data_IF_281601017188
#
_entry.id   IF_281601017188
#
_cell.length_a   1.000
_cell.length_b   1.000
_cell.length_c   1.000
_cell.angle_alpha   90.00
_cell.angle_beta   90.00
_cell.angle_gamma   90.00
#
_symmetry.space_group_name_H-M   'P 1'
#
loop_
_entity.id
_entity.type
_entity.pdbx_description
1 polymer ?
#
# COMPACT_ATOMS: atom_id res chain seq x y z
N UNK A 1 3.50 -14.98 25.81
CA UNK A 1 3.16 -15.08 24.79
C UNK A 1 2.13 -15.57 24.68
N UNK A 2 1.39 -14.53 24.57
CA UNK A 2 0.03 -14.33 24.30
C UNK A 2 -1.02 -15.20 23.18
N UNK A 3 -1.39 -16.62 23.25
CA UNK A 3 -2.35 -16.86 22.76
C UNK A 3 -3.46 -16.00 21.60
N UNK A 4 -3.23 -15.88 20.49
CA UNK A 4 -4.05 -15.07 19.36
C UNK A 4 -5.77 -15.48 19.94
N UNK A 5 -6.41 -14.23 20.16
CA UNK A 5 -7.58 -14.76 20.93
C UNK A 5 -8.86 -14.79 19.43
N UNK A 6 -9.48 -16.14 19.44
CA UNK A 6 -9.76 -17.11 18.46
C UNK A 6 -11.13 -15.68 17.02
N UNK A 7 -11.28 -15.46 15.97
CA UNK A 7 -11.90 -15.03 15.25
C UNK A 7 -12.87 -14.95 15.98
N UNK A 8 -14.28 -13.73 15.97
CA UNK A 8 -15.34 -13.84 16.40
C UNK A 8 -15.96 -14.44 15.02
N UNK A 9 -17.21 -14.76 15.18
CA UNK A 9 -18.60 -15.13 13.82
C UNK A 9 -18.74 -13.31 13.09
N UNK A 10 -18.83 -12.61 14.20
CA UNK A 10 -18.86 -11.26 13.55
C UNK A 10 -18.09 -11.22 12.30
N UNK A 11 -16.72 -11.27 12.64
CA UNK A 11 -15.67 -11.03 11.77
C UNK A 11 -15.70 -11.89 10.39
N UNK A 12 -15.98 -13.33 10.94
CA UNK A 12 -15.99 -14.05 9.83
C UNK A 12 -17.19 -13.77 8.81
N UNK A 13 -18.51 -13.66 9.41
CA UNK A 13 -19.65 -12.97 8.14
C UNK A 13 -18.40 -11.97 7.73
N UNK A 14 -18.26 -11.07 8.17
CA UNK A 14 -17.80 -9.95 7.54
C UNK A 14 -16.73 -10.30 6.04
N UNK A 15 -15.75 -11.01 6.81
CA UNK A 15 -14.71 -11.65 5.78
C UNK A 15 -15.64 -12.39 4.46
N UNK A 16 -16.91 -12.93 4.91
CA UNK A 16 -17.43 -13.90 3.83
C UNK A 16 -18.03 -13.04 2.71
N UNK A 17 -18.54 -12.01 3.56
CA UNK A 17 -19.53 -11.18 3.07
C UNK A 17 -18.96 -10.12 1.78
N UNK A 18 -17.93 -9.82 2.43
CA UNK A 18 -16.84 -9.36 1.46
C UNK A 18 -15.75 -9.96 0.30
N UNK A 19 -16.01 -11.30 0.59
CA UNK A 19 -15.65 -12.31 -0.13
C UNK A 19 -16.79 -12.22 -0.91
N UNK A 20 -17.87 -12.17 -1.19
CA UNK A 20 -18.20 -12.17 -1.89
C UNK A 20 -19.14 -11.43 -2.88
N UNK A 21 -18.36 -9.68 -2.11
CA UNK A 21 -18.67 -9.04 -3.07
C UNK A 21 -17.52 -8.50 -3.76
N UNK A 22 -16.13 -8.78 -3.08
CA UNK A 22 -14.98 -8.85 -4.12
C UNK A 22 -15.00 -9.72 -5.59
N UNK A 23 -15.32 -11.23 -5.14
CA UNK A 23 -15.14 -12.05 -6.21
C UNK A 23 -15.26 -11.47 -7.75
N UNK A 24 -16.73 -10.99 -7.74
CA UNK A 24 -16.92 -10.82 -8.80
C UNK A 24 -16.21 -9.82 -9.85
N UNK A 25 -15.27 -8.86 -8.92
CA UNK A 25 -14.46 -7.96 -9.18
C UNK A 25 -13.09 -7.95 -9.57
N UNK A 26 -13.01 -9.61 -9.67
CA UNK A 26 -11.47 -10.18 -9.80
C UNK A 26 -10.90 -10.29 -8.66
N UNK A 27 -10.83 -9.91 -7.63
CA UNK A 27 -9.93 -10.19 -6.56
C UNK A 27 -9.84 -11.93 -5.96
N UNK A 28 -8.68 -11.81 -5.63
CA UNK A 28 -8.33 -13.40 -5.25
C UNK A 28 -8.08 -13.15 -3.95
N UNK A 29 -9.01 -14.59 -3.30
CA UNK A 29 -8.90 -14.50 -1.72
C UNK A 29 -7.59 -15.25 -1.06
N UNK A 30 -6.79 -14.98 -0.34
CA UNK A 30 -5.93 -15.55 -0.02
C UNK A 30 -5.80 -15.76 2.07
N UNK A 31 -6.67 -16.75 2.96
CA UNK A 31 -6.91 -15.89 4.24
C UNK A 31 -7.37 -15.10 4.44
N UNK A 32 -7.56 -13.97 5.36
CA UNK A 32 -7.95 -12.87 5.45
C UNK A 32 -7.41 -11.49 4.34
N UNK A 33 -6.61 -11.66 3.10
CA UNK A 33 -6.29 -10.69 2.61
C UNK A 33 -6.52 -11.52 1.02
N UNK A 34 -7.41 -10.12 0.56
CA UNK A 34 -7.62 -10.34 -0.65
C UNK A 34 -7.13 -8.43 -1.84
N UNK A 35 -6.45 -9.81 -2.94
CA UNK A 35 -5.71 -8.91 -4.09
C UNK A 35 -5.86 -9.19 -5.34
N UNK A 36 -5.54 -8.44 -6.05
CA UNK A 36 -6.25 -7.98 -7.52
C UNK A 36 -4.62 -7.29 -8.29
N UNK A 37 -4.26 -8.11 -9.42
CA UNK A 37 -3.52 -7.34 -10.11
C UNK A 37 -4.35 -6.83 -11.45
N UNK A 38 -3.85 -5.33 -11.64
CA UNK A 38 -4.75 -4.50 -12.68
C UNK A 38 -4.63 -3.69 -12.89
N UNK A 39 -4.57 -3.10 -13.97
CA UNK A 39 -3.89 -1.50 -14.46
C UNK A 39 -2.40 -1.43 -14.40
N UNK A 40 -1.48 -2.40 -13.92
CA UNK A 40 0.44 -2.37 -13.40
C UNK A 40 0.31 -1.91 -12.25
N UNK A 41 -0.81 -2.40 -11.47
CA UNK A 41 -0.64 -2.25 -10.03
C UNK A 41 -1.22 -3.75 -8.82
N UNK A 42 -0.45 -4.14 -8.14
CA UNK A 42 -1.27 -4.66 -7.01
C UNK A 42 -2.31 -3.70 -6.00
N UNK A 43 -3.55 -4.22 -6.10
CA UNK A 43 -4.07 -3.47 -4.68
C UNK A 43 -4.98 -5.03 -4.19
N UNK A 44 -4.22 -4.16 -2.59
CA UNK A 44 -4.59 -5.60 -1.48
C UNK A 44 -5.53 -4.94 -0.53
N UNK A 45 -6.30 -5.71 0.16
CA UNK A 45 -6.90 -5.78 1.18
C UNK A 45 -7.00 -6.92 2.18
N UNK A 46 -6.48 -6.50 3.45
CA UNK A 46 -6.39 -7.44 4.51
C UNK A 46 -7.39 -6.79 5.94
N UNK A 47 -7.95 -7.78 6.40
CA UNK A 47 -8.96 -7.69 7.12
C UNK A 47 -7.51 -8.17 8.75
N UNK A 48 -7.44 -7.15 9.86
CA UNK A 48 -6.58 -7.30 10.29
C UNK A 48 -7.47 -7.15 11.77
N UNK A 49 -7.29 -8.04 13.00
CA UNK A 49 -8.23 -7.86 14.01
C UNK A 49 -6.93 -7.15 15.12
N UNK A 50 -7.95 -6.90 15.81
CA UNK A 50 -7.01 -5.43 16.57
C UNK A 50 -6.40 -6.59 17.85
N UNK A 51 -5.34 -6.56 18.95
CA UNK A 51 -5.25 -6.97 20.15
C UNK A 51 -5.52 -6.67 21.23
N UNK A 52 -5.84 -5.33 20.83
CA UNK A 52 -6.17 -4.29 22.23
C UNK A 52 -7.67 -4.46 22.39
N UNK A 53 -8.54 -4.32 21.43
CA UNK A 53 -9.89 -4.51 21.81
C UNK A 53 -10.85 -5.04 20.99
N UNK A 54 -12.37 -5.54 21.29
CA UNK A 54 -13.04 -6.93 20.43
C UNK A 54 -13.03 -6.10 18.90
N UNK A 55 -12.24 -5.72 18.28
CA UNK A 55 -12.81 -4.50 16.81
C UNK A 55 -11.54 -5.11 15.58
N UNK A 56 -11.68 -4.94 14.32
CA UNK A 56 -10.70 -5.56 13.19
C UNK A 56 -11.02 -4.12 12.31
N UNK A 57 -9.55 -3.84 11.59
CA UNK A 57 -9.44 -2.90 10.62
C UNK A 57 -9.13 -3.23 9.15
N UNK A 58 -9.66 -2.58 8.58
CA UNK A 58 -9.26 -2.88 7.25
C UNK A 58 -8.00 -2.46 6.28
N UNK A 59 -7.21 -2.93 6.42
CA UNK A 59 -5.83 -2.43 5.30
C UNK A 59 -5.88 -2.34 4.32
N UNK A 60 -5.56 -1.72 3.51
CA UNK A 60 -5.66 -1.42 1.76
C UNK A 60 -4.03 -0.74 1.72
N UNK A 61 -3.85 -1.49 0.62
CA UNK A 61 -2.37 -1.68 -0.06
C UNK A 61 -2.35 -1.70 -1.44
N UNK A 62 -1.35 -0.58 -2.02
CA UNK A 62 -1.10 -0.35 -3.67
C UNK A 62 0.66 -0.79 -3.69
N UNK A 63 0.59 -1.25 -4.76
CA UNK A 63 2.34 -0.94 -5.24
C UNK A 63 2.45 -1.45 -6.69
N UNK A 64 2.76 -0.50 -7.39
CA UNK A 64 3.04 -0.31 -8.78
C UNK A 64 4.15 -1.99 -9.51
N UNK A 65 3.47 -3.04 -10.02
CA UNK A 65 3.93 -3.99 -10.60
C UNK A 65 5.54 -3.58 -11.49
N UNK A 66 6.41 -4.45 -10.86
CA UNK A 66 7.59 -4.06 -11.39
C UNK A 66 8.58 -3.00 -10.93
N UNK A 67 7.72 -2.47 -9.38
CA UNK A 67 8.92 -1.65 -8.99
C UNK A 67 9.81 -2.79 -8.10
N UNK A 68 10.92 -2.19 -7.62
CA UNK A 68 11.49 -2.64 -6.46
C UNK A 68 11.98 -1.92 -5.35
N UNK A 69 11.60 -3.23 -4.54
CA UNK A 69 11.54 -2.51 -3.32
C UNK A 69 13.17 -1.39 -2.78
N UNK A 70 12.78 -0.27 -1.97
CA UNK A 70 13.98 0.32 -1.37
C UNK A 70 14.78 -0.94 -0.60
N UNK A 71 15.39 -1.92 -0.37
CA UNK A 71 16.18 -2.77 0.08
C UNK A 71 18.14 -2.89 -0.16
N UNK A 72 18.67 -2.77 0.58
CA UNK A 72 20.32 -2.61 0.51
C UNK A 72 20.78 -3.51 0.04
N UNK A 73 21.67 -3.60 -0.78
CA UNK A 73 22.23 -4.41 -1.53
C UNK A 73 21.63 -5.33 -2.10
N UNK A 74 20.12 -5.47 -2.45
CA UNK A 74 19.41 -6.59 -3.55
C UNK A 74 18.14 -5.70 -4.11
N UNK A 75 18.06 -6.25 -5.25
CA UNK A 75 16.94 -5.91 -5.89
C UNK A 75 16.05 -6.83 -6.16
N UNK A 76 14.94 -6.42 -5.28
CA UNK A 76 13.89 -7.15 -5.11
C UNK A 76 12.03 -6.63 -5.92
N UNK A 77 11.79 -7.42 -6.68
CA UNK A 77 10.57 -7.05 -7.39
C UNK A 77 9.55 -8.45 -7.22
N UNK A 78 9.17 -7.87 -6.44
CA UNK A 78 7.91 -9.23 -5.87
C UNK A 78 6.57 -9.14 -6.74
N UNK A 79 6.56 -10.47 -6.86
CA UNK A 79 5.19 -11.05 -7.86
C UNK A 79 4.31 -11.50 -6.73
N UNK A 80 4.31 -11.68 -5.83
CA UNK A 80 3.17 -12.29 -4.89
C UNK A 80 3.11 -11.15 -3.45
N UNK A 81 3.19 -9.57 -3.81
CA UNK A 81 3.32 -8.75 -2.76
C UNK A 81 2.57 -9.49 -1.56
N UNK A 82 3.12 -8.82 -0.28
CA UNK A 82 1.92 -8.78 1.20
C UNK A 82 1.77 -7.37 1.59
N UNK A 83 0.83 -6.96 1.80
CA UNK A 83 -0.07 -5.90 2.54
C UNK A 83 1.21 -4.91 2.73
N UNK A 84 2.38 -5.59 3.70
CA UNK A 84 3.01 -4.82 4.45
C UNK A 84 4.26 -4.41 3.77
N UNK A 85 4.37 -4.98 2.35
CA UNK A 85 5.62 -4.79 1.39
C UNK A 85 4.93 -3.44 0.61
N UNK A 86 3.68 -3.13 0.50
CA UNK A 86 3.31 -2.46 -0.28
C UNK A 86 3.62 -1.38 -0.23
N UNK A 87 4.17 -0.27 -1.34
CA UNK A 87 4.79 0.97 -1.07
C UNK A 87 3.68 2.18 -0.58
N UNK A 88 2.48 1.92 -0.89
CA UNK A 88 1.13 2.58 -0.22
C UNK A 88 0.15 1.82 -0.07
N UNK A 89 0.26 2.58 1.38
CA UNK A 89 -1.12 1.58 2.61
C UNK A 89 -1.81 2.82 3.50
N UNK A 90 -2.90 2.67 4.13
CA UNK A 90 -3.82 2.88 4.74
C UNK A 90 -4.45 2.32 5.63
N UNK A 91 -4.98 2.16 6.97
CA UNK A 91 -6.24 2.06 7.48
C UNK A 91 -7.56 2.71 7.19
N UNK A 92 -8.09 1.83 6.98
CA UNK A 92 -9.78 2.24 7.01
C UNK A 92 -10.01 2.07 8.60
N UNK A 93 -10.60 3.14 9.39
CA UNK A 93 -11.09 3.24 10.73
C UNK A 93 -11.75 1.60 11.36
N UNK A 94 -11.78 1.62 12.38
CA UNK A 94 -11.70 0.54 13.06
C UNK A 94 -13.33 0.14 12.86
N UNK A 95 -13.59 -1.04 13.08
CA UNK A 95 -15.46 -1.94 12.72
C UNK A 95 -15.06 -2.48 14.63
N UNK A 96 -16.11 -1.92 15.22
CA UNK A 96 -16.15 -2.52 16.22
C UNK A 96 -17.10 -3.52 16.72
N UNK A 97 -16.74 -4.73 16.98
CA UNK A 97 -17.93 -5.72 16.89
C UNK A 97 -18.56 -5.70 18.35
N UNK A 98 -18.82 -4.96 19.18
CA UNK A 98 -19.77 -4.46 19.92
C UNK A 98 -20.24 -3.33 20.37
N UNK A 99 -21.09 -2.51 19.63
CA UNK A 99 -21.78 -1.75 20.04
C UNK A 99 -22.94 -2.17 20.41
N UNK A 100 -23.65 -2.77 21.53
CA UNK A 100 -24.56 -2.39 21.89
C UNK A 100 -25.04 -2.07 23.75
N UNK A 101 -25.31 -1.18 24.23
CA UNK A 101 -26.32 -1.30 25.15
C UNK A 101 -25.37 0.03 26.06
N UNK A 102 -25.67 1.40 26.09
CA UNK A 102 -26.25 2.01 26.89
C UNK A 102 -27.40 2.82 25.89
N UNK A 103 -27.48 2.85 24.86
CA UNK A 103 -29.30 3.79 24.36
C UNK A 103 -29.85 2.34 23.80
N UNK A 104 -31.18 2.78 24.67
CA UNK A 104 -32.77 1.70 24.07
C UNK A 104 -32.60 2.45 22.59
N UNK A 105 -33.30 1.56 22.19
CA UNK A 105 -33.88 1.92 20.57
C UNK A 105 -32.60 2.30 19.61
N UNK A 106 -32.25 1.52 18.82
CA UNK A 106 -31.92 1.57 17.77
C UNK A 106 -31.69 0.13 17.27
N UNK A 107 -31.93 -0.46 16.15
CA UNK A 107 -31.32 -1.62 15.44
C UNK A 107 -30.12 -1.97 15.57
N UNK A 108 -29.71 -3.38 14.74
CA UNK A 108 -28.12 -3.71 14.89
C UNK A 108 -27.52 -3.18 13.92
N UNK A 109 -26.72 -2.55 14.17
CA UNK A 109 -26.18 -1.55 13.15
C UNK A 109 -25.26 -2.55 11.92
N UNK A 110 -25.79 -2.95 11.26
CA UNK A 110 -25.65 -3.79 10.68
C UNK A 110 -23.82 -3.73 9.30
N UNK A 111 -23.00 -4.06 9.87
CA UNK A 111 -21.92 -3.14 9.22
C UNK A 111 -21.73 -2.75 7.73
N UNK A 112 -22.49 -1.82 6.68
CA UNK A 112 -22.27 -1.62 5.89
C UNK A 112 -21.73 -2.09 5.11
N UNK A 113 -21.22 -2.86 4.29
CA UNK A 113 -20.05 -3.33 3.42
C UNK A 113 -19.92 -2.52 2.06
N UNK A 114 -21.56 -2.52 1.73
CA UNK A 114 -21.25 -0.74 0.48
C UNK A 114 -20.19 0.26 0.97
N UNK A 115 -20.75 0.69 1.98
CA UNK A 115 -19.76 2.21 2.51
C UNK A 115 -18.46 1.68 2.54
N UNK A 116 -17.68 0.63 3.09
CA UNK A 116 -16.23 0.63 3.05
C UNK A 116 -15.68 0.07 1.56
N UNK A 117 -16.34 -0.25 0.65
CA UNK A 117 -16.38 -1.06 -0.61
C UNK A 117 -16.15 0.12 -1.23
N UNK A 118 -16.72 1.26 -1.28
CA UNK A 118 -16.62 2.94 -1.96
C UNK A 118 -15.74 3.50 -1.52
N UNK A 119 -15.02 3.59 -0.42
CA UNK A 119 -14.40 4.23 0.60
C UNK A 119 -12.45 3.12 0.11
N UNK A 120 -12.73 2.11 -0.29
CA UNK A 120 -11.41 1.04 -0.69
C UNK A 120 -11.45 1.44 -2.52
N UNK A 121 -12.18 1.58 -3.04
CA UNK A 121 -12.56 1.79 -4.70
C UNK A 121 -11.92 3.28 -4.91
N UNK A 122 -12.38 3.98 -3.81
CA UNK A 122 -12.50 5.27 -4.42
C UNK A 122 -10.46 5.95 -4.05
N UNK A 123 -9.66 5.47 -2.97
CA UNK A 123 -8.75 5.35 -2.64
C UNK A 123 -7.86 4.74 -3.50
N UNK A 124 -8.70 3.29 -3.86
CA UNK A 124 -7.54 2.83 -5.40
C UNK A 124 -7.39 3.66 -6.34
N UNK A 125 -8.43 4.35 -6.57
CA UNK A 125 -8.45 5.47 -7.79
C UNK A 125 -7.91 6.01 -7.92
N UNK A 126 -7.50 6.59 -6.75
CA UNK A 126 -7.06 7.84 -6.48
C UNK A 126 -4.99 7.04 -6.36
N UNK A 127 -4.98 5.95 -5.89
CA UNK A 127 -3.73 5.60 -5.58
C UNK A 127 -2.59 4.58 -6.89
N UNK A 128 -3.74 4.01 -7.27
CA UNK A 128 -3.51 2.46 -8.79
C UNK A 128 -3.31 3.88 -9.60
N UNK A 129 -2.84 4.39 -9.75
CA UNK A 129 -3.12 5.32 -11.07
C UNK A 129 -1.75 6.01 -11.47
N UNK A 130 -0.87 5.74 -12.29
CA UNK A 130 0.39 6.25 -12.84
C UNK A 130 0.31 7.43 -13.22
N UNK A 131 -0.92 8.43 -13.52
CA UNK A 131 -1.14 9.45 -14.11
C UNK A 131 -0.99 10.68 -12.61
N UNK A 132 -1.87 10.04 -11.80
CA UNK A 132 -2.09 10.25 -10.16
C UNK A 132 -1.06 10.26 -9.50
N UNK A 133 0.06 9.26 -9.57
CA UNK A 133 1.55 9.45 -9.38
C UNK A 133 2.48 10.52 -9.45
N UNK A 134 2.34 10.45 -10.73
CA UNK A 134 3.45 11.06 -11.67
C UNK A 134 3.11 12.66 -11.49
N UNK A 135 1.52 13.74 -10.91
CA UNK A 135 1.10 14.32 -10.39
C UNK A 135 1.05 14.95 -9.16
N UNK A 136 1.06 14.06 -8.37
CA UNK A 136 0.89 14.49 -7.01
C UNK A 136 2.20 14.78 -6.29
N UNK A 137 2.16 15.33 -4.76
CA UNK A 137 3.47 15.75 -4.20
C UNK A 137 3.92 14.91 -3.11
N UNK A 138 5.03 15.44 -2.77
CA UNK A 138 5.48 14.75 -1.60
C UNK A 138 4.70 14.85 -0.21
N UNK A 139 4.20 15.76 0.28
CA UNK A 139 2.98 16.29 1.04
C UNK A 139 1.76 15.53 0.88
N UNK A 140 1.39 15.49 -0.52
CA UNK A 140 -0.19 14.34 -0.84
C UNK A 140 0.34 12.88 -0.35
N UNK A 141 1.61 12.34 -1.15
CA UNK A 141 1.45 10.96 -0.57
C UNK A 141 2.42 10.71 0.60
N UNK A 142 2.95 11.23 0.90
CA UNK A 142 3.65 10.89 2.67
C UNK A 142 2.59 9.92 3.60
N UNK A 143 1.46 10.81 3.59
CA UNK A 143 0.73 10.23 4.52
C UNK A 143 0.27 8.75 4.64
N UNK A 144 0.47 8.27 2.86
CA UNK A 144 -0.03 6.55 3.00
C UNK A 144 1.36 5.86 2.22
N UNK A 145 2.32 7.12 2.44
CA UNK A 145 3.67 6.18 1.86
C UNK A 145 4.50 4.85 2.98
N UNK A 146 4.16 3.94 3.05
CA UNK A 146 4.73 2.84 3.97
C UNK A 146 5.81 2.68 3.84
N UNK A 147 7.12 3.22 4.13
CA UNK A 147 8.45 3.76 4.41
C UNK A 147 8.67 4.17 5.46
N UNK A 148 9.86 3.92 6.40
CA UNK A 148 10.22 5.07 7.17
C UNK A 148 10.52 6.45 7.06
N UNK A 149 10.60 6.79 7.98
CA UNK A 149 10.83 8.71 7.42
C UNK A 149 11.99 8.44 6.66
N UNK A 150 12.89 8.55 6.85
CA UNK A 150 14.56 8.97 6.23
C UNK A 150 14.22 8.18 5.26
N UNK A 151 13.32 7.84 4.70
CA UNK A 151 13.13 6.85 3.52
C UNK A 151 12.28 7.73 2.54
N UNK A 152 11.45 8.76 3.20
CA UNK A 152 9.88 9.09 2.30
C UNK A 152 10.33 9.81 0.93
N UNK A 153 11.50 10.48 1.61
CA UNK A 153 12.18 11.35 -0.30
C UNK A 153 12.83 10.44 -1.25
N UNK A 154 13.23 9.20 -0.79
CA UNK A 154 13.44 8.72 -2.28
C UNK A 154 12.60 7.48 -2.30
N UNK A 155 11.64 7.39 -2.09
CA UNK A 155 10.85 6.46 -2.26
C UNK A 155 9.67 7.36 -2.54
N UNK A 156 9.52 8.20 -2.88
CA UNK A 156 8.65 9.44 -3.32
C UNK A 156 9.10 9.36 -4.49
N UNK A 157 10.82 10.05 -4.93
CA UNK A 157 11.51 10.25 -6.14
C UNK A 157 11.52 9.17 -7.16
N UNK A 158 11.68 7.43 -6.61
CA UNK A 158 11.47 5.99 -7.04
C UNK A 158 10.11 6.02 -7.46
N UNK A 159 9.09 6.05 -6.86
CA UNK A 159 7.83 5.99 -7.14
C UNK A 159 7.09 6.88 -8.40
N UNK A 160 7.82 8.49 -8.17
CA UNK A 160 7.37 9.13 -9.29
C UNK A 160 8.09 8.49 -10.58
N UNK A 161 9.36 8.67 -10.45
CA UNK A 161 10.30 8.17 -11.46
C UNK A 161 10.04 7.22 -12.39
N UNK A 162 9.20 6.25 -11.49
CA UNK A 162 8.92 4.63 -12.10
C UNK A 162 7.22 4.70 -12.67
N UNK A 163 6.44 6.04 -12.25
CA UNK A 163 5.20 6.83 -13.10
C UNK A 163 5.10 7.47 -13.92
N UNK A 164 6.03 8.04 -14.52
CA UNK A 164 6.19 8.69 -15.70
C UNK A 164 6.85 8.00 -16.59
N UNK A 165 8.12 6.77 -16.44
CA UNK A 165 8.63 5.84 -16.97
C UNK A 165 7.15 4.86 -17.73
N UNK A 166 6.03 4.59 -16.82
CA UNK A 166 4.95 3.58 -17.18
C UNK A 166 4.21 4.50 -18.32
N UNK A 167 3.80 5.81 -18.31
CA UNK A 167 3.53 6.71 -19.09
C UNK A 167 4.00 7.04 -20.14
N UNK A 168 5.42 6.45 -20.30
CA UNK A 168 6.34 6.58 -21.41
C UNK A 168 6.72 8.66 -21.69
N UNK A 169 6.52 8.80 -20.53
CA UNK A 169 7.07 10.30 -20.18
C UNK A 169 8.71 10.28 -19.60
N UNK A 170 9.52 10.07 -20.87
CA UNK A 170 11.04 9.17 -20.66
C UNK A 170 12.23 10.73 -20.32
N UNK A 171 11.72 11.85 -20.89
CA UNK A 171 12.21 13.07 -20.69
C UNK A 171 12.00 13.43 -18.63
N UNK A 172 10.89 13.13 -18.45
CA UNK A 172 10.14 13.60 -17.08
C UNK A 172 10.74 12.09 -15.89
N UNK A 173 10.70 11.07 -16.64
CA UNK A 173 11.36 10.27 -15.95
C UNK A 173 12.73 10.40 -15.25
N UNK A 174 13.59 10.56 -16.97
CA UNK A 174 15.05 10.75 -16.51
C UNK A 174 15.34 11.80 -15.41
N UNK A 175 14.83 13.17 -15.35
CA UNK A 175 14.74 13.84 -14.73
C UNK A 175 14.34 13.49 -13.24
N UNK A 176 13.41 12.85 -12.78
CA UNK A 176 13.09 12.34 -11.70
C UNK A 176 14.16 11.29 -10.99
N UNK A 177 14.67 10.17 -12.36
CA UNK A 177 15.90 9.17 -12.25
C UNK A 177 17.13 10.07 -11.53
N UNK A 178 17.53 10.90 -12.36
CA UNK A 178 18.27 11.62 -11.36
C UNK A 178 18.44 12.52 -10.03
N UNK A 179 17.28 13.09 -9.69
CA UNK A 179 16.74 13.16 -8.21
C UNK A 179 16.96 12.01 -7.30
N UNK A 180 16.30 10.80 -7.85
CA UNK A 180 16.59 9.91 -6.71
C UNK A 180 17.95 9.29 -6.54
N UNK A 181 18.81 9.42 -7.91
CA UNK A 181 20.27 8.88 -7.67
C UNK A 181 20.90 10.39 -6.74
N UNK A 182 20.64 11.55 -6.43
CA UNK A 182 21.05 12.75 -5.80
C UNK A 182 20.47 12.86 -4.65
N UNK A 183 19.80 11.82 -4.29
CA UNK A 183 18.74 11.47 -2.81
C UNK A 183 19.49 10.63 -1.84
N UNK A 184 20.62 11.15 -0.97
CA UNK A 184 21.23 10.60 0.09
C UNK A 184 20.47 10.13 0.85
N UNK A 185 20.18 9.13 1.33
CA UNK A 185 19.49 8.43 2.86
C UNK A 185 20.60 8.20 4.04
N UNK A 186 20.83 8.78 5.26
CA UNK A 186 21.50 8.67 6.20
C UNK A 186 21.23 8.51 7.12
N UNK A 187 21.44 7.68 8.07
CA UNK A 187 21.13 6.69 9.50
C UNK A 187 21.14 8.06 10.21
N UNK A 188 20.08 8.00 11.22
CA UNK A 188 19.99 8.78 12.66
C UNK A 188 21.03 8.35 13.43
N UNK A 189 22.09 8.20 13.00
CA UNK A 189 22.96 8.15 13.69
C UNK A 189 24.34 9.16 14.16
N UNK A 190 25.25 9.58 14.76
CA UNK A 190 26.31 10.14 15.57
C UNK A 190 26.52 10.47 13.75
N UNK A 191 27.20 9.25 13.42
CA UNK A 191 28.12 9.21 12.25
C UNK A 191 27.94 9.64 11.04
N UNK A 192 25.90 9.48 10.88
CA UNK A 192 25.23 10.15 9.63
C UNK A 192 25.43 8.99 8.24
N UNK A 193 25.76 7.80 8.83
CA UNK A 193 26.15 7.09 7.79
C UNK A 193 25.07 6.90 6.84
N UNK A 194 25.46 6.83 5.15
CA UNK A 194 25.29 6.42 4.19
C UNK A 194 24.55 5.03 3.91
N UNK A 195 23.47 5.23 3.35
CA UNK A 195 22.52 3.86 3.17
C UNK A 195 22.78 4.03 1.50
N UNK A 196 22.77 2.81 0.59
CA UNK A 196 23.31 2.77 -0.50
C UNK A 196 22.58 1.39 -1.16
N UNK A 197 21.29 2.18 -2.19
CA UNK A 197 20.44 0.97 -2.80
C UNK A 197 21.59 0.58 -4.24
N UNK A 198 22.41 -0.01 -4.24
CA UNK A 198 23.17 0.45 -5.76
C UNK A 198 22.73 -1.16 -6.70
N UNK A 199 21.96 -2.01 -6.30
CA UNK A 199 21.32 -2.96 -6.93
C UNK A 199 19.76 -2.15 -8.04
N UNK A 200 19.12 -1.37 -6.80
CA UNK A 200 17.96 -0.68 -7.34
C UNK A 200 18.00 0.79 -8.05
N UNK A 201 19.19 1.05 -7.61
CA UNK A 201 19.47 2.48 -9.14
C UNK A 201 20.57 1.73 -9.71
N UNK A 202 21.00 1.02 -9.90
CA UNK A 202 21.44 0.11 -11.27
C UNK A 202 20.41 -0.22 -12.08
N UNK A 203 19.62 -1.07 -11.86
CA UNK A 203 18.14 -1.33 -12.29
C UNK A 203 17.13 -0.20 -12.73
N UNK A 204 16.95 0.58 -11.74
CA UNK A 204 15.99 1.74 -12.38
C UNK A 204 16.84 2.55 -13.64
N UNK A 205 18.38 2.87 -13.60
CA UNK A 205 18.93 3.35 -14.40
C UNK A 205 18.92 2.80 -15.90
N UNK A 206 18.75 1.08 -15.68
CA UNK A 206 19.08 0.45 -17.04
C UNK A 206 17.60 0.60 -17.78
N UNK A 207 16.52 0.53 -16.52
CA UNK A 207 15.18 0.72 -16.99
C UNK A 207 15.18 2.43 -17.99
N UNK A 208 15.04 3.40 -17.46
CA UNK A 208 15.49 4.59 -18.11
C UNK A 208 16.08 5.32 -19.30
N UNK A 209 17.68 5.00 -18.72
CA UNK A 209 18.48 4.55 -20.06
C UNK A 209 18.41 4.35 -20.82
N UNK A 210 18.09 3.13 -21.12
CA UNK A 210 18.06 1.91 -22.29
C UNK A 210 17.05 2.55 -23.32
N UNK A 211 15.53 3.44 -22.95
CA UNK A 211 14.58 3.92 -23.33
C UNK A 211 14.75 5.38 -24.20
N UNK A 212 15.72 6.26 -23.56
CA UNK A 212 16.69 7.56 -24.34
C UNK A 212 17.15 7.42 -25.37
#
# INVERSE_FOLDING_TARGET
MTKSKPHSKEEKNFITNLHAALKPLGFKKKRHTFCKAENGFYKLINIQKSQFEDSFYINIGVHPIGLPQLITDQLQIQENISIFDCILQTRIEPIHMNQNQLLHNVSHETINIPNYLSTIFDWFQVWASYENLAKTNIHAITPVLAVVPILQEKAFLLLTCFSFYKLKQYEQANRYLQQYLHCAVNLNTEEKEQVFFHEVDMSMKKLVESTM
#
